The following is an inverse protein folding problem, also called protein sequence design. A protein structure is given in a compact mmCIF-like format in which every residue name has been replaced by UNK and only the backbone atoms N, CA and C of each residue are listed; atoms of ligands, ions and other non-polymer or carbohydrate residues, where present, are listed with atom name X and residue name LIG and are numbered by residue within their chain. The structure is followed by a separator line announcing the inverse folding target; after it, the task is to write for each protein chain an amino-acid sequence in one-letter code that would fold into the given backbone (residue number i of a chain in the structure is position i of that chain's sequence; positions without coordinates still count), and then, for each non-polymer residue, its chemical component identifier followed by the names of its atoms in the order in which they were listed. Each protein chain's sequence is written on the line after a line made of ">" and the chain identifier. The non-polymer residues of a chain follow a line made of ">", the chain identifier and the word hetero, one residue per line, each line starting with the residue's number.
data_IF_358077286117
#
_entry.id   IF_358077286117
#
_cell.length_a   1.000
_cell.length_b   1.000
_cell.length_c   1.000
_cell.angle_alpha   90.00
_cell.angle_beta   90.00
_cell.angle_gamma   90.00
#
_symmetry.space_group_name_H-M   'P 1'
#
loop_
_entity.id
_entity.type
_entity.pdbx_description
1 polymer ?
#
# COMPACT_ATOMS: atom_id res chain seq x y z
N UNK A 1 59.79 27.04 49.01
CA UNK A 1 59.17 27.08 47.68
C UNK A 1 58.37 25.82 47.67
N UNK A 2 56.78 26.27 48.05
CA UNK A 2 55.91 25.19 47.70
C UNK A 2 55.25 25.17 46.08
N UNK A 3 55.34 24.60 45.20
CA UNK A 3 55.19 24.48 43.47
C UNK A 3 53.50 24.13 43.56
N UNK A 4 52.54 25.16 43.31
CA UNK A 4 51.02 24.84 43.39
C UNK A 4 50.91 24.70 41.77
N UNK A 5 50.45 22.66 41.47
CA UNK A 5 50.03 22.21 40.36
C UNK A 5 48.67 23.15 40.17
N UNK A 6 47.93 23.15 38.78
CA UNK A 6 46.90 23.47 38.49
C UNK A 6 46.44 22.01 38.12
N UNK A 7 44.85 21.44 38.34
CA UNK A 7 43.98 20.41 37.73
C UNK A 7 44.01 20.88 36.15
N UNK A 8 44.46 20.20 35.00
CA UNK A 8 43.97 19.82 33.79
C UNK A 8 42.32 19.39 33.66
N UNK A 9 41.17 20.04 33.31
CA UNK A 9 39.68 19.86 33.29
C UNK A 9 39.73 19.65 31.87
N UNK A 10 39.46 18.22 32.19
CA UNK A 10 38.88 17.16 30.60
C UNK A 10 37.54 17.18 30.72
N UNK A 11 37.58 18.05 29.54
CA UNK A 11 35.66 18.43 28.84
C UNK A 11 35.50 16.51 28.13
N UNK A 12 35.12 15.40 28.34
CA UNK A 12 34.61 14.53 27.76
C UNK A 12 33.61 15.11 26.96
N UNK A 13 33.47 15.68 25.67
CA UNK A 13 32.47 15.37 25.00
C UNK A 13 31.42 13.92 24.49
N UNK A 14 30.54 13.98 24.82
CA UNK A 14 29.61 12.99 24.61
C UNK A 14 29.67 12.48 23.02
N UNK A 15 29.50 11.45 22.64
CA UNK A 15 29.74 10.92 21.30
C UNK A 15 28.19 11.00 20.93
N UNK A 16 27.85 12.27 19.75
CA UNK A 16 26.30 12.01 19.28
C UNK A 16 26.39 10.99 18.12
N UNK A 17 25.45 9.83 18.78
CA UNK A 17 25.28 8.89 18.24
C UNK A 17 23.51 9.48 17.40
N UNK A 18 24.51 9.62 16.32
CA UNK A 18 23.03 9.81 15.17
C UNK A 18 22.62 8.39 15.04
N UNK A 19 21.53 8.27 15.58
CA UNK A 19 20.86 7.05 14.78
C UNK A 19 19.92 7.60 13.60
N UNK A 20 20.22 6.98 12.49
CA UNK A 20 19.57 6.78 11.54
C UNK A 20 18.45 5.72 11.55
N UNK A 21 17.29 6.41 11.96
CA UNK A 21 15.77 6.40 12.11
C UNK A 21 16.18 5.88 10.35
N UNK A 22 15.52 4.41 9.95
CA UNK A 22 15.02 4.40 9.24
C UNK A 22 13.76 5.05 8.77
N UNK A 23 13.91 6.38 7.87
CA UNK A 23 12.70 6.87 7.24
C UNK A 23 11.60 6.29 6.90
N UNK A 24 10.70 5.76 7.51
CA UNK A 24 9.27 5.78 6.63
C UNK A 24 8.48 6.56 6.20
N UNK A 25 9.24 6.90 5.13
CA UNK A 25 9.08 8.00 4.43
C UNK A 25 7.20 8.44 4.10
N UNK A 26 6.99 7.13 3.80
CA UNK A 26 5.74 6.54 2.88
C UNK A 26 4.28 6.84 4.48
N UNK A 27 4.97 7.46 5.60
CA UNK A 27 3.32 7.21 6.45
C UNK A 27 2.41 8.60 6.34
N UNK A 28 2.53 9.15 5.41
CA UNK A 28 2.28 10.87 5.05
C UNK A 28 1.32 10.42 3.95
N UNK A 29 1.58 9.20 2.73
CA UNK A 29 1.16 9.18 1.49
C UNK A 29 -0.22 8.37 1.34
N UNK A 30 -1.16 9.46 1.79
CA UNK A 30 -2.77 9.03 1.60
C UNK A 30 -3.35 8.57 -0.08
N UNK A 31 -4.21 7.60 0.09
CA UNK A 31 -4.52 6.59 -1.63
C UNK A 31 -5.39 6.54 -1.61
N UNK A 32 -6.45 7.18 -2.47
CA UNK A 32 -7.74 6.78 -2.90
C UNK A 32 -7.63 5.63 -4.30
N UNK A 33 -7.91 4.56 -4.08
CA UNK A 33 -8.41 3.14 -5.16
C UNK A 33 -9.62 3.30 -5.71
N UNK A 34 -9.45 2.75 -6.64
CA UNK A 34 -10.47 2.43 -7.93
C UNK A 34 -10.68 0.72 -7.60
N UNK A 35 -11.47 0.39 -7.23
CA UNK A 35 -11.72 -0.96 -6.45
C UNK A 35 -12.38 -1.36 -7.67
N UNK A 36 -12.44 -2.68 -8.35
CA UNK A 36 -13.80 -3.61 -9.38
C UNK A 36 -13.61 -4.67 -8.66
N UNK A 37 -14.60 -5.61 -8.45
CA UNK A 37 -15.21 -6.59 -8.10
C UNK A 37 -15.61 -7.47 -9.52
N UNK A 38 -15.30 -8.49 -9.50
CA UNK A 38 -15.86 -9.39 -10.99
C UNK A 38 -16.28 -10.96 -10.11
N UNK A 39 -17.75 -11.62 -9.80
CA UNK A 39 -17.72 -12.56 -9.56
C UNK A 39 -18.28 -13.08 -11.11
N UNK A 40 -17.87 -14.44 -11.00
CA UNK A 40 -18.60 -15.20 -12.69
C UNK A 40 -19.44 -16.23 -12.25
N UNK A 41 -19.64 -16.64 -10.64
CA UNK A 41 -20.47 -17.48 -10.68
C UNK A 41 -21.63 -17.27 -9.77
N UNK A 42 -22.52 -18.25 -9.92
CA UNK A 42 -23.89 -18.01 -8.83
C UNK A 42 -24.57 -16.84 -8.30
N UNK A 43 -23.57 -16.24 -8.50
CA UNK A 43 -24.12 -13.78 -8.75
C UNK A 43 -23.40 -13.76 -9.56
N UNK A 44 -23.23 -13.34 -10.93
CA UNK A 44 -22.77 -12.50 -11.50
C UNK A 44 -23.00 -11.19 -11.42
N UNK A 45 -21.85 -10.51 -10.81
CA UNK A 45 -21.63 -9.47 -10.50
C UNK A 45 -20.58 -8.90 -10.66
N UNK A 46 -20.54 -7.33 -11.22
CA UNK A 46 -19.32 -6.93 -11.62
C UNK A 46 -20.06 -5.02 -10.94
N UNK A 47 -19.00 -4.79 -10.26
CA UNK A 47 -19.40 -3.52 -9.60
C UNK A 47 -17.71 -2.81 -9.67
N UNK A 48 -17.65 -1.34 -9.43
CA UNK A 48 -16.94 -0.52 -9.26
C UNK A 48 -16.61 0.26 -8.53
N UNK A 49 -15.80 0.75 -7.41
CA UNK A 49 -16.47 1.74 -6.33
C UNK A 49 -15.02 2.32 -6.00
N UNK A 50 -14.88 3.98 -6.10
CA UNK A 50 -13.93 4.53 -5.37
C UNK A 50 -13.76 4.57 -3.81
N UNK A 51 -12.68 4.63 -3.31
CA UNK A 51 -12.55 4.44 -1.81
C UNK A 51 -12.66 5.71 -1.65
N UNK A 52 -12.85 6.47 -0.05
CA UNK A 52 -12.30 7.07 0.87
C UNK A 52 -10.82 7.39 0.45
N UNK A 53 -10.00 8.27 0.77
CA UNK A 53 -8.68 8.26 0.85
C UNK A 53 -8.32 7.38 2.25
N UNK A 54 -7.41 6.32 2.41
CA UNK A 54 -6.87 5.37 3.31
C UNK A 54 -5.52 5.83 3.82
N UNK A 55 -5.21 5.68 4.61
CA UNK A 55 -3.81 6.12 5.31
C UNK A 55 -3.51 4.40 4.99
N UNK A 56 -1.82 4.77 4.90
CA UNK A 56 -1.13 3.45 4.65
C UNK A 56 -1.01 2.78 6.22
N UNK A 57 -0.53 1.58 5.96
CA UNK A 57 -0.28 0.98 7.32
C UNK A 57 -1.63 0.44 8.66
N UNK A 58 -2.59 1.26 7.93
CA UNK A 58 -3.82 0.76 9.07
C UNK A 58 -3.89 -0.56 9.06
N UNK A 59 -4.03 -1.00 10.31
CA UNK A 59 -4.71 -2.40 10.87
C UNK A 59 -6.45 -2.90 9.83
N UNK A 60 -6.35 -3.80 9.66
CA UNK A 60 -7.86 -4.17 9.09
C UNK A 60 -8.78 -4.28 9.98
N UNK A 61 -8.52 -4.13 11.31
CA UNK A 61 -9.65 -3.85 12.66
C UNK A 61 -10.28 -2.61 12.62
N UNK A 62 -9.26 -1.59 11.86
CA UNK A 62 -9.22 -0.05 12.48
C UNK A 62 -9.73 0.54 10.83
N UNK A 63 -9.70 0.17 9.77
CA UNK A 63 -10.35 0.02 8.75
C UNK A 63 -11.67 0.03 8.81
N UNK A 64 -12.42 1.04 8.20
CA UNK A 64 -14.27 1.11 7.51
C UNK A 64 -14.05 0.09 6.32
N UNK A 65 -14.95 -0.71 6.52
CA UNK A 65 -15.37 -1.45 5.56
C UNK A 65 -15.85 -1.03 4.37
N UNK A 66 -15.18 -1.33 2.55
CA UNK A 66 -15.87 -1.08 1.79
C UNK A 66 -16.43 -1.68 0.80
N UNK A 67 -17.90 -1.30 0.55
CA UNK A 67 -19.04 -1.80 -0.38
C UNK A 67 -18.63 -1.86 -2.39
N UNK A 68 -18.56 -3.13 -2.51
CA UNK A 68 -18.15 -2.98 -4.06
C UNK A 68 -19.46 -3.03 -4.29
N UNK A 69 -20.44 -2.11 -4.71
CA UNK A 69 -22.04 -2.54 -5.12
C UNK A 69 -22.93 -3.54 -4.31
N UNK A 70 -23.05 -4.59 -4.81
CA UNK A 70 -23.40 -5.64 -4.15
C UNK A 70 -22.84 -7.31 -4.44
N UNK A 71 -21.61 -7.16 -5.07
CA UNK A 71 -20.55 -7.77 -4.79
C UNK A 71 -19.53 -8.39 -3.62
N UNK A 72 -19.31 -7.53 -3.12
CA UNK A 72 -18.44 -8.02 -1.62
C UNK A 72 -18.43 -6.92 -0.94
N UNK A 73 -17.93 -7.22 0.19
CA UNK A 73 -17.88 -5.79 1.15
C UNK A 73 -16.59 -6.00 1.97
N UNK A 74 -15.74 -5.58 2.30
CA UNK A 74 -14.55 -5.78 3.21
C UNK A 74 -13.43 -4.19 3.29
N UNK A 75 -12.62 -4.82 4.28
CA UNK A 75 -11.50 -3.41 4.49
C UNK A 75 -11.03 -3.67 3.54
N UNK A 76 -10.42 -2.36 3.29
CA UNK A 76 -8.91 -2.01 2.09
C UNK A 76 -8.08 -1.61 3.00
N UNK A 77 -6.82 -2.33 3.12
CA UNK A 77 -5.78 -1.62 4.31
C UNK A 77 -4.37 -1.67 2.52
N UNK A 78 -3.31 -1.05 2.69
CA UNK A 78 -2.39 -1.05 1.90
C UNK A 78 -1.09 -0.66 2.84
N UNK A 79 0.20 -1.48 2.51
CA UNK A 79 1.22 -0.65 3.05
C UNK A 79 2.53 0.06 1.56
N UNK A 80 3.01 0.60 1.67
CA UNK A 80 4.12 1.16 0.97
C UNK A 80 5.54 0.71 1.29
N UNK A 81 6.08 0.13 0.45
CA UNK A 81 7.18 -0.42 0.70
C UNK A 81 8.49 0.34 -0.51
N UNK A 82 9.40 0.38 -0.39
CA UNK A 82 10.53 0.83 -1.40
C UNK A 82 10.30 -0.35 -2.80
N UNK A 83 10.58 -0.02 -4.16
CA UNK A 83 10.68 -0.80 -4.78
C UNK A 83 11.90 -1.91 -4.38
N UNK A 84 11.77 -3.01 -4.85
CA UNK A 84 12.71 -4.48 -4.42
C UNK A 84 13.74 -4.65 -5.58
N UNK A 85 13.63 -3.49 -6.62
CA UNK A 85 15.00 -3.48 -7.88
C UNK A 85 15.09 -1.94 -7.59
N UNK A 86 16.18 -1.43 -7.36
CA UNK A 86 16.73 0.14 -7.37
C UNK A 86 16.79 0.75 -8.77
N UNK A 87 17.28 -0.93 -9.65
CA UNK A 87 17.04 -0.28 -11.08
C UNK A 87 15.88 -0.50 -12.02
N UNK A 88 14.72 -0.84 -11.21
CA UNK A 88 13.61 -0.63 -12.03
C UNK A 88 13.48 0.89 -11.72
N UNK A 89 12.14 0.85 -13.13
CA UNK A 89 11.52 2.37 -13.18
C UNK A 89 10.91 2.90 -11.71
N UNK A 90 9.78 1.22 -11.09
CA UNK A 90 9.54 2.06 -10.43
C UNK A 90 10.18 2.27 -8.67
N UNK A 91 9.39 3.46 -8.12
CA UNK A 91 10.38 3.67 -6.88
C UNK A 91 9.73 3.05 -5.62
N UNK A 92 8.21 2.53 -5.76
CA UNK A 92 7.71 1.88 -4.70
C UNK A 92 6.92 0.93 -4.96
N UNK A 93 6.37 0.38 -4.54
CA UNK A 93 5.69 -0.98 -4.62
C UNK A 93 4.38 -0.66 -3.56
N UNK A 94 3.16 -0.34 -3.87
CA UNK A 94 1.96 -0.43 -2.73
C UNK A 94 1.68 -1.79 -2.81
N UNK A 95 1.22 -2.52 -1.51
CA UNK A 95 1.06 -3.83 -1.69
C UNK A 95 -0.26 -3.66 -0.79
N UNK A 96 -1.36 -3.93 -1.64
CA UNK A 96 -2.94 -4.02 -1.08
C UNK A 96 -3.74 -5.22 -0.97
N UNK A 97 -4.07 -4.99 0.52
CA UNK A 97 -4.65 -6.18 0.77
C UNK A 97 -6.71 -5.77 1.11
N UNK A 98 -7.35 -6.97 0.72
CA UNK A 98 -9.16 -6.59 0.58
C UNK A 98 -9.79 -7.66 1.49
N UNK A 99 -9.94 -7.54 2.40
CA UNK A 99 -10.64 -8.49 3.55
C UNK A 99 -11.98 -8.66 3.05
N UNK A 100 -11.93 -9.14 2.19
CA UNK A 100 -13.38 -10.19 1.81
C UNK A 100 -14.34 -10.59 2.87
N UNK A 101 -15.65 -10.31 2.82
CA UNK A 101 -16.53 -11.04 3.88
C UNK A 101 -16.59 -12.78 3.95
N UNK A 102 -16.46 -13.45 3.05
CA UNK A 102 -16.42 -14.89 2.92
C UNK A 102 -15.58 -15.43 3.44
N UNK A 103 -15.92 -15.57 4.60
CA UNK A 103 -15.09 -16.78 5.89
C UNK A 103 -14.18 -17.25 5.31
N UNK A 104 -14.11 -18.39 3.62
CA UNK A 104 -13.30 -19.17 3.84
C UNK A 104 -12.27 -18.88 3.08
N UNK A 105 -12.55 -17.61 2.30
CA UNK A 105 -11.36 -17.00 1.24
C UNK A 105 -10.34 -16.29 2.27
N UNK A 106 -9.36 -16.75 1.39
CA UNK A 106 -7.69 -15.82 1.41
C UNK A 106 -7.97 -14.05 1.30
N UNK A 107 -7.74 -13.72 1.89
CA UNK A 107 -7.68 -11.86 1.13
C UNK A 107 -6.94 -12.06 -0.20
N UNK A 108 -7.74 -11.58 -1.02
CA UNK A 108 -6.96 -10.94 -1.78
C UNK A 108 -5.59 -9.86 -1.21
N UNK A 109 -4.92 -10.23 -2.14
CA UNK A 109 -3.29 -9.16 -1.79
C UNK A 109 -2.87 -9.32 -3.56
N UNK A 110 -2.36 -7.87 -3.62
CA UNK A 110 -1.60 -7.48 -4.94
C UNK A 110 -0.62 -6.55 -4.60
N UNK A 111 0.32 -6.41 -5.30
CA UNK A 111 1.64 -5.71 -5.26
C UNK A 111 1.44 -4.54 -6.42
N UNK A 112 0.78 -3.12 -6.09
CA UNK A 112 1.50 -2.38 -7.68
C UNK A 112 2.07 -1.37 -7.32
N UNK A 113 3.47 -1.66 -8.56
CA UNK A 113 4.53 -1.21 -8.54
C UNK A 113 4.60 0.24 -9.20
N UNK A 114 4.66 1.34 -8.57
CA UNK A 114 4.55 2.50 -8.84
C UNK A 114 5.82 3.97 -8.53
N UNK A 115 5.41 4.63 -9.17
CA UNK A 115 6.95 5.87 -9.15
C UNK A 115 6.61 7.28 -8.76
N UNK A 116 5.34 7.27 -8.40
CA UNK A 116 4.35 8.42 -7.86
C UNK A 116 4.09 9.28 -9.09
N UNK A 117 3.68 8.61 -10.11
CA UNK A 117 3.20 9.56 -10.94
C UNK A 117 2.01 8.71 -11.85
N UNK A 118 0.92 9.88 -12.50
CA UNK A 118 -0.03 8.74 -13.17
C UNK A 118 -0.06 8.07 -14.40
N UNK A 119 1.21 7.99 -15.30
CA UNK A 119 1.54 8.02 -16.53
C UNK A 119 2.50 6.65 -16.66
N UNK A 120 2.25 5.91 -15.90
CA UNK A 120 3.05 4.02 -15.62
C UNK A 120 1.75 3.18 -15.94
N UNK A 121 1.58 1.98 -16.85
CA UNK A 121 2.46 2.22 -17.63
C UNK A 121 2.05 2.52 -18.69
N UNK A 122 2.81 2.98 -19.41
CA UNK A 122 2.23 3.61 -21.11
C UNK A 122 1.73 2.62 -21.95
N UNK A 123 0.75 1.87 -22.01
CA UNK A 123 0.20 0.59 -22.98
C UNK A 123 0.07 1.29 -23.93
N UNK A 124 0.25 0.38 -25.01
CA UNK A 124 -0.04 0.96 -26.26
C UNK A 124 -1.49 -0.04 -26.55
N UNK A 125 -1.63 -0.58 -26.02
CA UNK A 125 -3.18 -1.22 -25.76
C UNK A 125 -4.46 -0.05 -25.67
N UNK A 126 -5.12 0.17 -26.02
CA UNK A 126 -5.80 1.17 -25.93
C UNK A 126 -7.49 0.50 -24.69
N UNK A 127 -7.02 -1.04 -24.68
CA UNK A 127 -8.55 -1.53 -24.10
C UNK A 127 -7.41 -1.87 -22.41
N UNK A 128 -6.04 -1.43 -21.71
CA UNK A 128 -5.76 -1.40 -20.69
C UNK A 128 -6.03 -0.05 -20.20
N UNK A 129 -6.36 0.06 -18.60
CA UNK A 129 -6.17 0.71 -18.27
C UNK A 129 -4.68 1.89 -18.05
N UNK A 130 -4.98 3.28 -17.59
CA UNK A 130 -3.64 3.84 -18.30
C UNK A 130 -3.82 3.93 -16.09
N UNK A 131 -4.39 4.02 -15.16
CA UNK A 131 -4.29 3.83 -13.58
C UNK A 131 -2.89 2.88 -13.28
N UNK A 132 -2.22 3.69 -12.68
CA UNK A 132 -1.41 2.21 -11.93
C UNK A 132 -2.39 1.40 -10.92
N UNK A 133 -2.41 0.07 -11.64
CA UNK A 133 -2.94 -0.93 -10.77
C UNK A 133 -1.92 -2.29 -11.02
N UNK A 134 -3.08 -3.46 -10.16
CA UNK A 134 -2.26 -4.82 -10.28
C UNK A 134 -3.93 -5.52 -10.52
N UNK A 135 -3.80 -6.67 -10.28
CA UNK A 135 -4.96 -7.70 -10.58
C UNK A 135 -4.60 -9.04 -10.03
N UNK A 136 -5.83 -9.32 -9.45
CA UNK A 136 -5.28 -11.08 -8.50
C UNK A 136 -6.98 -11.08 -8.77
N UNK A 137 -6.73 -12.53 -8.88
CA UNK A 137 -8.66 -13.91 -8.76
C UNK A 137 -8.24 -14.43 -7.77
N UNK A 138 -9.18 -14.75 -6.82
CA UNK A 138 -8.80 -15.62 -5.81
C UNK A 138 -10.18 -16.72 -5.91
N UNK A 139 -10.12 -17.87 -5.60
CA UNK A 139 -11.25 -18.72 -5.43
C UNK A 139 -11.42 -19.09 -3.87
N UNK A 140 -12.60 -17.96 -3.68
CA UNK A 140 -13.31 -18.24 -2.42
C UNK A 140 -13.87 -19.31 -1.59
N UNK A 141 -13.86 -19.82 -2.20
CA UNK A 141 -14.59 -21.71 -1.83
C UNK A 141 -13.81 -22.77 -2.48
N UNK A 142 -12.53 -22.34 -3.40
CA UNK A 142 -12.17 -23.65 -4.33
C UNK A 142 -12.81 -23.85 -5.68
N UNK A 143 -14.07 -22.82 -5.78
CA UNK A 143 -14.44 -23.61 -7.30
C UNK A 143 -15.41 -22.52 -7.80
N UNK A 144 -15.48 -21.64 -7.01
CA UNK A 144 -16.42 -19.72 -7.49
C UNK A 144 -14.96 -18.58 -7.17
N UNK A 145 -14.93 -18.29 -8.93
CA UNK A 145 -13.35 -17.62 -9.01
C UNK A 145 -13.94 -15.99 -8.73
N UNK A 146 -13.35 -15.18 -7.82
CA UNK A 146 -13.93 -13.79 -7.38
C UNK A 146 -12.20 -13.47 -7.94
N UNK A 147 -12.59 -11.83 -8.42
CA UNK A 147 -11.57 -11.26 -9.14
C UNK A 147 -11.55 -9.81 -8.76
N UNK A 148 -10.08 -9.24 -8.44
CA UNK A 148 -10.23 -8.13 -8.09
C UNK A 148 -9.39 -7.23 -9.34
N UNK A 149 -9.69 -5.93 -9.55
CA UNK A 149 -8.25 -4.56 -9.70
C UNK A 149 -8.54 -3.59 -9.02
N UNK A 150 -7.57 -3.60 -8.15
CA UNK A 150 -6.59 -2.37 -7.35
C UNK A 150 -6.07 -1.52 -8.41
N UNK A 151 -6.68 -0.41 -8.67
CA UNK A 151 -6.16 0.78 -9.02
C UNK A 151 -5.80 2.31 -7.98
N UNK A 152 -4.65 3.08 -8.32
CA UNK A 152 -4.58 4.24 -7.90
C UNK A 152 -4.83 4.83 -8.71
N UNK A 153 -6.02 5.76 -7.84
CA UNK A 153 -7.29 6.80 -8.61
C UNK A 153 -6.42 8.28 -8.59
N UNK A 154 -5.91 8.36 -7.24
CA UNK A 154 -5.46 9.41 -6.46
C UNK A 154 -4.64 9.79 -5.25
N UNK A 155 -3.43 10.43 -4.99
CA UNK A 155 -2.67 10.33 -3.80
C UNK A 155 -2.44 11.95 -3.46
N UNK A 156 -2.32 11.96 -1.66
CA UNK A 156 -1.88 12.79 -1.56
C UNK A 156 -0.80 12.90 -0.30
N UNK A 157 -0.57 13.99 -0.24
CA UNK A 157 1.08 13.74 1.43
C UNK A 157 0.50 14.80 2.64
N UNK A 158 -0.37 14.10 3.48
CA UNK A 158 -0.34 14.34 4.76
C UNK A 158 0.33 14.93 6.17
#
# INVERSE_FOLDING_TARGET
>A
MMRTVKPLLLILMPAMVVYCSDVTEFDGLVIKFLLTANATQDTVCMATVVTPFLQPNTSWNDTKPIAIGQCDKGPLTYTVKPATDPNSYSKLSVEVTFYTTVISAMPPVCSIEWNGTYVFPQTTDPSESPLPGCWTSDSQEGWHPMQYWFRILEWDFI
#
